data_IF_798296162591
#
_entry.id   IF_798296162591
#
_cell.length_a   1.000
_cell.length_b   1.000
_cell.length_c   1.000
_cell.angle_alpha   90.00
_cell.angle_beta   90.00
_cell.angle_gamma   90.00
#
_symmetry.space_group_name_H-M   'P 1'
#
loop_
_entity.id
_entity.type
_entity.pdbx_description
1 polymer ?
#
# COMPACT_ATOMS: atom_id res chain seq x y z
N UNK A 1 38.04 7.86 -23.52
CA UNK A 1 37.64 6.56 -24.45
C UNK A 1 36.52 5.61 -23.93
N UNK A 2 37.37 5.19 -22.28
CA UNK A 2 36.57 3.90 -22.15
C UNK A 2 34.92 4.79 -22.30
N UNK A 3 35.20 5.77 -21.30
CA UNK A 3 33.78 6.40 -21.05
C UNK A 3 32.76 6.71 -22.26
N UNK A 4 33.56 7.03 -22.89
CA UNK A 4 32.73 7.34 -24.36
C UNK A 4 31.92 6.26 -25.05
N UNK A 5 32.53 4.72 -24.75
CA UNK A 5 32.50 3.69 -25.11
C UNK A 5 31.09 3.14 -24.57
N UNK A 6 31.52 3.42 -23.05
CA UNK A 6 30.38 3.22 -22.05
C UNK A 6 29.43 3.93 -22.13
N UNK A 7 29.52 5.47 -22.63
CA UNK A 7 27.79 6.06 -23.10
C UNK A 7 27.49 5.32 -24.31
N UNK A 8 28.19 5.06 -25.15
CA UNK A 8 27.43 4.27 -26.59
C UNK A 8 26.72 3.38 -25.76
N UNK A 9 27.40 2.45 -25.67
CA UNK A 9 26.53 1.57 -25.18
C UNK A 9 25.28 1.58 -24.15
N UNK A 10 25.17 2.47 -23.24
CA UNK A 10 24.27 2.82 -22.48
C UNK A 10 23.36 3.78 -23.11
N UNK A 11 23.22 4.34 -24.01
CA UNK A 11 22.75 4.68 -25.18
C UNK A 11 21.98 3.96 -25.71
N UNK A 12 22.34 2.77 -26.04
CA UNK A 12 21.96 1.77 -27.14
C UNK A 12 20.69 1.34 -25.87
N UNK A 13 21.49 0.86 -25.21
CA UNK A 13 20.11 -0.21 -24.04
C UNK A 13 19.19 1.19 -23.66
N UNK A 14 18.86 2.22 -23.56
CA UNK A 14 18.47 3.06 -23.09
C UNK A 14 17.15 2.75 -24.35
N UNK A 15 17.84 3.30 -25.78
CA UNK A 15 16.75 3.17 -26.78
C UNK A 15 15.96 1.65 -27.11
N UNK A 16 16.67 0.46 -26.39
CA UNK A 16 16.07 -0.52 -26.73
C UNK A 16 14.98 -0.70 -25.27
N UNK A 17 15.58 -0.27 -24.45
CA UNK A 17 14.79 -0.27 -23.22
C UNK A 17 13.30 0.30 -22.69
N UNK A 18 14.45 1.78 -23.45
CA UNK A 18 13.04 2.92 -22.43
C UNK A 18 11.57 2.19 -22.86
N UNK A 19 11.29 2.39 -24.04
CA UNK A 19 9.99 1.77 -24.66
C UNK A 19 9.44 0.57 -23.68
N UNK A 20 9.58 -0.25 -23.62
CA UNK A 20 9.47 -1.27 -23.82
C UNK A 20 8.84 -1.48 -22.11
N UNK A 21 10.64 -1.38 -21.62
CA UNK A 21 10.40 -1.30 -20.28
C UNK A 21 9.81 -0.10 -19.51
N UNK A 22 9.69 0.87 -19.96
CA UNK A 22 9.01 1.67 -18.84
C UNK A 22 7.40 1.18 -18.99
N UNK A 23 6.97 0.89 -19.93
CA UNK A 23 5.80 0.58 -19.86
C UNK A 23 5.56 -1.26 -19.08
N UNK A 24 6.35 -1.84 -19.19
CA UNK A 24 6.24 -2.69 -17.89
C UNK A 24 6.39 -2.85 -16.48
N UNK A 25 7.14 -1.34 -16.20
CA UNK A 25 7.17 -0.88 -15.36
C UNK A 25 6.14 -0.64 -14.81
N UNK A 26 5.16 0.02 -15.11
CA UNK A 26 4.08 0.94 -14.95
C UNK A 26 3.29 0.14 -13.89
N UNK A 27 2.27 0.56 -13.15
CA UNK A 27 1.46 -0.52 -12.35
C UNK A 27 0.51 0.15 -12.48
N UNK A 28 -0.87 -0.49 -12.69
CA UNK A 28 -2.10 -0.46 -12.51
C UNK A 28 -2.41 0.38 -11.37
N UNK A 29 -3.54 1.00 -11.42
CA UNK A 29 -4.00 1.77 -9.71
C UNK A 29 -4.18 0.10 -8.95
N UNK A 30 -4.90 -0.80 -9.66
CA UNK A 30 -4.91 -1.83 -8.64
C UNK A 30 -3.50 -3.09 -8.21
N UNK A 31 -2.86 -2.97 -9.31
CA UNK A 31 -1.51 -3.27 -8.57
C UNK A 31 -1.07 -2.86 -7.39
N UNK A 32 -0.56 -1.28 -7.69
CA UNK A 32 -0.17 -0.77 -6.60
C UNK A 32 -1.16 -0.66 -5.30
N UNK A 33 -2.33 -1.15 -5.43
CA UNK A 33 -3.15 -0.85 -4.13
C UNK A 33 -2.55 -2.02 -3.60
N UNK A 34 -2.67 -2.86 -4.46
CA UNK A 34 -2.57 -4.67 -3.61
C UNK A 34 -1.32 -4.62 -3.20
N UNK A 35 -0.08 -3.94 -3.60
CA UNK A 35 0.90 -4.04 -3.45
C UNK A 35 1.41 -3.13 -1.76
N UNK A 36 0.70 -2.12 -1.94
CA UNK A 36 0.58 -1.51 -0.86
C UNK A 36 -0.05 -2.14 0.22
N UNK A 37 -0.91 -3.02 0.01
CA UNK A 37 -2.11 -3.26 1.28
C UNK A 37 -1.28 -4.73 1.85
N UNK A 38 -0.52 -5.19 0.80
CA UNK A 38 0.37 -6.81 1.04
C UNK A 38 1.52 -6.27 2.01
N UNK A 39 2.37 -5.27 2.01
CA UNK A 39 3.06 -4.69 3.08
C UNK A 39 2.44 -4.38 4.63
N UNK A 40 1.40 -3.49 4.00
CA UNK A 40 0.16 -3.31 5.52
C UNK A 40 -0.16 -4.13 5.88
N UNK A 41 -0.36 -5.23 5.09
CA UNK A 41 -0.69 -6.74 6.17
C UNK A 41 0.17 -7.24 6.97
N UNK A 42 1.57 -7.36 6.55
CA UNK A 42 2.60 -7.68 7.23
C UNK A 42 2.57 -6.77 8.84
N UNK A 43 2.71 -5.76 8.34
CA UNK A 43 2.71 -4.92 9.40
C UNK A 43 1.69 -4.38 10.20
N UNK A 44 0.48 -5.23 9.93
CA UNK A 44 -0.72 -5.18 10.49
C UNK A 44 -0.80 -6.03 11.57
N UNK A 45 -0.27 -7.48 11.16
CA UNK A 45 0.04 -8.21 11.87
C UNK A 45 1.13 -8.53 13.10
N UNK A 46 2.29 -7.86 12.46
CA UNK A 46 2.98 -7.63 13.51
C UNK A 46 2.44 -6.39 15.05
N UNK A 47 1.24 -5.62 14.55
CA UNK A 47 0.95 -4.71 15.16
C UNK A 47 -0.30 -5.38 16.51
N UNK A 48 -0.85 -6.53 15.91
CA UNK A 48 -1.62 -7.33 16.28
C UNK A 48 -1.30 -7.99 17.28
N UNK A 49 0.03 -8.10 17.20
CA UNK A 49 1.17 -9.32 18.04
C UNK A 49 1.28 -8.21 19.29
N UNK A 50 1.71 -7.39 18.75
CA UNK A 50 2.33 -6.32 19.43
C UNK A 50 1.14 -6.14 20.79
N UNK A 51 -0.52 -5.25 19.72
CA UNK A 51 -1.65 -5.41 20.66
C UNK A 51 -1.58 -6.16 21.69
N UNK A 52 -1.68 -7.43 21.62
CA UNK A 52 -2.07 -8.76 22.88
C UNK A 52 -0.82 -8.92 23.37
N UNK A 53 0.16 -9.04 23.05
CA UNK A 53 1.50 -9.09 24.38
C UNK A 53 1.77 -7.51 25.02
N UNK A 54 1.43 -6.64 24.40
CA UNK A 54 1.92 -5.43 25.15
C UNK A 54 0.96 -4.23 25.46
N UNK A 55 -0.22 -4.58 25.24
CA UNK A 55 -1.32 -4.23 24.84
C UNK A 55 -1.24 -2.31 24.11
N UNK A 56 -0.56 -2.55 22.98
CA UNK A 56 -0.29 -1.32 22.47
C UNK A 56 -1.11 -1.23 21.08
N UNK A 57 -2.68 -0.82 21.81
CA UNK A 57 -3.75 -0.61 20.47
C UNK A 57 -3.63 0.71 19.73
N UNK A 58 -2.52 1.37 20.04
CA UNK A 58 -2.12 2.92 19.68
C UNK A 58 -1.63 2.29 17.98
N UNK A 59 -0.95 1.57 17.94
CA UNK A 59 0.13 1.62 17.01
C UNK A 59 -0.89 0.13 15.75
N UNK A 60 -1.58 -0.30 16.40
CA UNK A 60 -2.84 -1.27 15.40
C UNK A 60 -3.70 -0.22 15.10
N UNK A 61 -4.09 0.59 15.84
CA UNK A 61 -5.46 1.61 14.91
C UNK A 61 -4.62 2.55 14.18
N UNK A 62 -3.05 2.66 14.06
CA UNK A 62 -2.76 3.72 13.25
C UNK A 62 -2.58 3.06 11.89
N UNK A 63 -2.02 2.08 11.88
CA UNK A 63 -2.16 0.94 10.67
C UNK A 63 -3.33 0.76 10.37
N UNK A 64 -4.17 -0.03 10.94
CA UNK A 64 -5.28 0.46 10.14
C UNK A 64 -5.80 1.30 9.64
N UNK A 65 -5.58 2.78 10.10
CA UNK A 65 -5.91 4.25 9.34
C UNK A 65 -4.86 4.41 8.02
N UNK A 66 -3.90 4.03 8.52
CA UNK A 66 -3.32 4.01 7.17
C UNK A 66 -3.85 3.09 6.26
N UNK A 67 -4.29 1.99 5.92
CA UNK A 67 -4.99 0.80 5.19
C UNK A 67 -6.01 1.52 4.78
N UNK A 68 -7.05 2.47 5.51
CA UNK A 68 -8.05 3.18 5.25
C UNK A 68 -7.47 4.38 4.36
N UNK A 69 -6.89 4.44 4.43
CA UNK A 69 -6.60 6.05 3.65
C UNK A 69 -6.30 5.60 1.78
N UNK A 70 -5.12 4.47 2.07
CA UNK A 70 -5.07 3.64 1.09
C UNK A 70 -5.96 3.45 0.25
N UNK A 71 -6.75 2.68 0.61
CA UNK A 71 -7.97 2.23 0.18
C UNK A 71 -9.10 2.77 -0.06
N UNK A 72 -9.03 4.42 0.26
CA UNK A 72 -10.28 5.33 0.29
C UNK A 72 -9.47 6.37 -1.31
N UNK A 73 -8.46 6.32 -1.32
CA UNK A 73 -7.93 6.76 -2.19
C UNK A 73 -8.18 5.96 -4.08
N UNK A 74 -7.56 4.32 -3.13
CA UNK A 74 -7.44 3.95 -4.63
C UNK A 74 -9.52 3.97 -5.02
N UNK A 75 -10.64 3.66 -4.15
CA UNK A 75 -11.71 3.83 -4.55
C UNK A 75 -12.47 5.13 -5.30
N UNK A 76 -11.82 6.09 -4.68
CA UNK A 76 -12.10 7.25 -5.18
C UNK A 76 -11.35 7.59 -6.78
N UNK A 77 -10.28 6.93 -7.04
CA UNK A 77 -9.88 6.71 -9.00
C UNK A 77 -10.74 5.59 -9.08
N UNK A 78 -11.45 4.74 -8.68
CA UNK A 78 -11.31 3.62 -9.44
C UNK A 78 -13.04 3.53 -8.89
N UNK A 79 -14.33 4.26 -9.00
CA UNK A 79 -15.57 3.99 -7.90
C UNK A 79 -16.30 2.93 -8.63
N UNK A 80 -16.05 2.20 -9.92
CA UNK A 80 -16.57 0.82 -10.45
C UNK A 80 -15.81 -0.29 -9.78
N UNK A 81 -15.10 -0.49 -9.08
CA UNK A 81 -14.30 -1.60 -8.56
C UNK A 81 -15.35 -1.41 -7.21
N UNK A 82 -16.27 -2.54 -7.78
CA UNK A 82 -17.16 -2.73 -5.97
C UNK A 82 -16.38 -3.85 -5.21
N UNK A 83 -16.29 -4.54 -5.75
CA UNK A 83 -15.33 -5.43 -4.37
C UNK A 83 -14.14 -4.56 -3.43
N UNK A 84 -13.44 -3.52 -3.87
CA UNK A 84 -12.83 -2.99 -3.27
C UNK A 84 -13.81 -1.84 -1.91
N UNK A 85 -14.76 -1.13 -2.58
CA UNK A 85 -15.33 -0.21 -2.05
C UNK A 85 -16.39 -1.15 -0.87
N UNK A 86 -16.06 -2.08 -0.89
CA UNK A 86 -17.19 -3.22 0.05
C UNK A 86 -16.25 -3.34 1.15
N UNK A 87 -15.09 -3.54 0.48
CA UNK A 87 -13.83 -3.93 1.50
C UNK A 87 -13.47 -2.53 2.70
N UNK A 88 -13.83 -1.82 1.62
CA UNK A 88 -13.72 -0.35 2.64
C UNK A 88 -14.78 -0.35 3.93
N UNK A 89 -15.63 -0.62 3.82
CA UNK A 89 -16.96 -0.29 4.82
C UNK A 89 -16.23 -1.21 5.15
N UNK A 90 -15.83 -2.68 5.73
CA UNK A 90 -15.78 -3.56 6.88
C UNK A 90 -14.18 -2.82 7.30
N UNK A 91 -13.39 -2.01 6.72
CA UNK A 91 -12.07 -1.44 7.41
C UNK A 91 -12.75 -0.35 8.29
N UNK A 92 -13.93 0.31 7.58
CA UNK A 92 -14.37 1.45 8.55
C UNK A 92 -14.55 1.13 9.68
N UNK A 93 -15.16 -0.01 9.54
CA UNK A 93 -16.09 -0.92 11.01
C UNK A 93 -15.06 -1.61 11.57
N UNK A 94 -13.85 -1.87 11.38
CA UNK A 94 -13.17 -2.35 12.16
C UNK A 94 -12.07 -1.52 12.93
N UNK A 95 -12.15 0.00 12.02
CA UNK A 95 -11.27 1.13 12.58
C UNK A 95 -12.01 1.60 13.86
N UNK A 96 -13.55 1.69 13.06
CA UNK A 96 -14.26 2.42 14.77
C UNK A 96 -13.88 1.32 15.76
N UNK A 97 -14.01 0.03 15.71
CA UNK A 97 -13.88 -0.92 16.83
C UNK A 97 -12.64 -0.30 17.43
N UNK A 98 -11.20 -0.54 16.71
CA UNK A 98 -10.48 -0.32 17.29
C UNK A 98 -10.32 0.52 18.16
N UNK A 99 -10.62 2.14 17.28
CA UNK A 99 -10.77 3.59 18.15
C UNK A 99 -12.19 3.67 19.67
N UNK A 100 -12.30 2.72 19.43
CA UNK A 100 -13.51 2.45 20.74
C UNK A 100 -12.61 1.38 21.61
N UNK A 101 -12.11 0.89 21.47
CA UNK A 101 -11.21 0.14 22.38
C UNK A 101 -9.97 0.97 22.77
N UNK A 102 -9.46 1.92 21.97
CA UNK A 102 -8.02 2.68 22.12
C UNK A 102 -9.02 3.62 23.41
N UNK A 103 -9.88 4.30 22.96
CA UNK A 103 -11.06 5.37 23.81
C UNK A 103 -11.02 4.77 25.15
N UNK A 104 -11.74 4.06 25.43
CA UNK A 104 -12.41 2.90 26.06
C UNK A 104 -11.31 2.39 27.63
N UNK A 105 -10.23 2.33 26.80
CA UNK A 105 -8.77 1.84 27.93
C UNK A 105 -8.35 3.11 28.86
N UNK A 106 -8.55 4.52 28.20
CA UNK A 106 -7.91 5.45 29.32
C UNK A 106 -9.42 5.65 29.71
#
# INVERSE_FOLDING_TARGET
MRILVGSALFSALILFGIVPPALAWEETDQQAYYNKMSLLKVMLEGARMRAVETNDLQTLCLIMSIGNDVTVRYVELNPNDVEISDRLEGMRNDMTACLELLYNKE
#
